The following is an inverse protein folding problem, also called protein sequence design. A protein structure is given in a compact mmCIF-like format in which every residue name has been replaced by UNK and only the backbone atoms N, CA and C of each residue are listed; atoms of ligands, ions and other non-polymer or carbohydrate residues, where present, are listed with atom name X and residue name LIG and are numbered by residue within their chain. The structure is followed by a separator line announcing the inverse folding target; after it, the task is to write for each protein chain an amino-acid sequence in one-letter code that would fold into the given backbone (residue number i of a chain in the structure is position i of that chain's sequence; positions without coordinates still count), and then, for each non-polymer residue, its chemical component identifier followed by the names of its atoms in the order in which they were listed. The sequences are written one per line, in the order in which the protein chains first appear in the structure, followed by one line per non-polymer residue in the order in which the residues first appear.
data_IF_247589373303
#
_entry.id   IF_247589373303
#
_cell.length_a   1.000
_cell.length_b   1.000
_cell.length_c   1.000
_cell.angle_alpha   90.00
_cell.angle_beta   90.00
_cell.angle_gamma   90.00
#
_symmetry.space_group_name_H-M   'P 1'
#
loop_
_entity.id
_entity.type
_entity.pdbx_description
1 polymer ?
#
# COMPACT_ATOMS: atom_id res chain seq x y z
N UNK A 1 15.11 -7.58 -0.21
CA UNK A 1 14.31 -8.94 -0.31
C UNK A 1 14.97 -10.08 -1.40
N UNK A 2 16.27 -9.85 -0.34
CA UNK A 2 17.31 -10.89 -1.34
C UNK A 2 18.00 -12.09 -0.71
N UNK A 3 17.38 -12.04 0.66
CA UNK A 3 17.93 -13.38 1.46
C UNK A 3 17.07 -13.25 2.95
N UNK A 4 16.62 -14.44 3.20
CA UNK A 4 16.32 -14.79 4.67
C UNK A 4 16.89 -14.13 5.43
N UNK A 5 16.77 -12.85 6.37
CA UNK A 5 17.04 -12.55 7.49
C UNK A 5 16.65 -13.75 8.58
N UNK A 6 17.33 -13.00 10.12
CA UNK A 6 17.15 -13.69 11.19
C UNK A 6 16.06 -13.33 11.58
N UNK A 7 14.67 -13.58 11.43
CA UNK A 7 13.27 -12.97 11.97
C UNK A 7 12.84 -13.40 13.14
N UNK A 8 13.24 -14.98 14.03
CA UNK A 8 13.56 -14.80 15.26
C UNK A 8 14.24 -14.22 15.93
N UNK A 9 15.64 -13.65 15.46
CA UNK A 9 16.24 -12.93 16.57
C UNK A 9 15.65 -11.57 16.49
N UNK A 10 15.38 -10.94 15.46
CA UNK A 10 14.30 -9.86 15.52
C UNK A 10 12.98 -9.97 16.23
N UNK A 11 12.22 -11.12 16.25
CA UNK A 11 11.27 -11.16 17.40
C UNK A 11 11.64 -10.72 18.49
N UNK A 12 13.07 -11.88 18.83
CA UNK A 12 13.02 -11.72 20.31
C UNK A 12 13.60 -10.47 20.91
N UNK A 13 14.35 -9.10 19.89
CA UNK A 13 14.57 -8.56 20.37
C UNK A 13 13.08 -7.48 20.20
N UNK A 14 12.22 -8.01 19.44
CA UNK A 14 10.77 -7.31 20.02
C UNK A 14 9.75 -6.92 18.80
N UNK A 15 10.45 -7.23 17.53
CA UNK A 15 10.01 -7.22 16.04
C UNK A 15 8.50 -7.56 16.30
N UNK A 16 7.52 -7.02 15.91
CA UNK A 16 6.32 -7.58 15.77
C UNK A 16 5.88 -7.86 14.61
N UNK A 17 6.20 -7.60 13.21
CA UNK A 17 6.19 -8.05 12.12
C UNK A 17 7.35 -7.62 10.90
N UNK A 18 7.81 -8.31 10.02
CA UNK A 18 8.80 -8.10 9.16
C UNK A 18 8.31 -7.80 7.67
N UNK A 19 9.27 -7.05 6.89
CA UNK A 19 8.94 -6.55 5.42
C UNK A 19 10.11 -5.66 5.22
N UNK A 20 10.14 -5.12 3.75
CA UNK A 20 11.42 -4.48 3.10
C UNK A 20 10.85 -3.58 2.95
N UNK A 21 10.01 -2.78 3.49
CA UNK A 21 9.53 -1.22 3.67
C UNK A 21 8.51 -1.61 2.07
N UNK A 22 8.78 -0.50 1.11
CA UNK A 22 8.16 -0.13 -0.51
C UNK A 22 9.20 -1.19 -1.31
N UNK A 23 10.02 -2.29 -0.56
CA UNK A 23 10.69 -2.75 -1.52
C UNK A 23 9.56 -4.25 -2.13
N UNK A 24 9.37 -4.70 -2.92
CA UNK A 24 8.59 -6.62 -3.52
C UNK A 24 9.50 -7.39 -2.97
N UNK A 25 9.02 -8.50 -2.60
CA UNK A 25 9.66 -10.07 -2.77
C UNK A 25 9.59 -9.89 -3.65
N UNK A 26 10.57 -10.27 -4.95
CA UNK A 26 10.63 -10.90 -6.45
C UNK A 26 11.00 -12.06 -6.04
N UNK A 27 11.52 -12.82 -5.47
CA UNK A 27 11.23 -14.45 -5.15
C UNK A 27 10.24 -15.15 -4.63
N UNK A 28 9.32 -15.91 -5.22
CA UNK A 28 8.61 -16.71 -4.87
C UNK A 28 8.53 -17.57 -3.79
N UNK A 29 9.66 -17.99 -3.56
CA UNK A 29 10.35 -19.29 -3.20
C UNK A 29 10.86 -18.49 -1.67
N UNK A 30 11.47 -17.29 -1.59
CA UNK A 30 12.00 -16.78 -0.44
C UNK A 30 10.48 -16.16 0.14
N UNK A 31 9.30 -15.60 -0.27
CA UNK A 31 8.42 -15.17 0.54
C UNK A 31 7.45 -16.37 1.34
N UNK A 32 7.71 -17.49 0.21
CA UNK A 32 7.15 -19.16 0.82
C UNK A 32 7.94 -19.49 1.82
N UNK A 33 8.80 -19.81 2.20
CA UNK A 33 10.15 -20.02 3.02
C UNK A 33 9.80 -18.61 4.38
N UNK A 34 9.80 -17.51 3.73
CA UNK A 34 9.62 -16.27 5.18
C UNK A 34 8.27 -16.16 5.74
N UNK A 35 6.71 -16.68 5.12
CA UNK A 35 5.74 -16.98 5.63
C UNK A 35 5.77 -17.93 6.84
N UNK A 36 5.93 -19.68 6.20
CA UNK A 36 6.73 -20.40 6.65
C UNK A 36 7.04 -20.66 8.22
N UNK A 37 8.28 -20.02 7.97
CA UNK A 37 9.15 -19.55 9.27
C UNK A 37 8.70 -18.71 10.31
N UNK A 38 8.09 -17.66 9.74
CA UNK A 38 7.61 -16.41 10.51
C UNK A 38 5.76 -17.42 11.44
N UNK A 39 5.84 -18.21 10.39
CA UNK A 39 4.69 -19.06 11.17
C UNK A 39 5.09 -19.60 12.19
N UNK A 40 6.32 -20.21 12.79
CA UNK A 40 6.56 -20.99 13.69
C UNK A 40 6.69 -20.26 15.11
N UNK A 41 6.69 -18.74 15.11
CA UNK A 41 6.65 -18.20 16.32
C UNK A 41 5.78 -16.92 16.33
N UNK A 42 4.49 -17.23 15.05
CA UNK A 42 3.49 -16.30 15.10
C UNK A 42 3.64 -14.63 15.02
N UNK A 43 4.66 -15.16 13.89
CA UNK A 43 5.15 -13.40 13.43
C UNK A 43 4.41 -13.32 11.54
N UNK A 44 3.78 -12.14 11.65
CA UNK A 44 3.42 -11.39 10.23
C UNK A 44 4.70 -10.86 9.41
N UNK A 45 4.26 -11.48 8.11
CA UNK A 45 5.16 -10.50 6.89
C UNK A 45 4.52 -9.37 6.61
N UNK A 46 5.14 -8.30 6.09
CA UNK A 46 4.40 -7.33 5.05
C UNK A 46 5.21 -7.79 4.05
N UNK A 47 4.11 -7.65 2.82
CA UNK A 47 4.60 -7.36 1.54
C UNK A 47 4.17 -6.13 0.87
N UNK A 48 4.98 -5.90 0.09
CA UNK A 48 4.84 -4.33 -0.71
C UNK A 48 4.26 -5.16 -2.15
N UNK A 49 3.03 -4.52 -2.39
CA UNK A 49 2.66 -5.24 -3.45
C UNK A 49 2.90 -4.22 -4.80
N UNK A 50 3.63 -4.21 -5.93
CA UNK A 50 3.95 -3.65 -6.77
C UNK A 50 4.92 -4.20 -7.65
N UNK A 51 4.60 -4.85 -8.96
CA UNK A 51 5.11 -5.57 -9.58
C UNK A 51 6.78 -4.60 -10.39
N UNK A 52 7.95 -4.55 -10.10
CA UNK A 52 8.89 -3.74 -10.38
C UNK A 52 9.09 -3.60 -12.00
N UNK A 53 8.79 -4.61 -12.74
CA UNK A 53 8.94 -4.52 -14.48
C UNK A 53 7.44 -4.05 -14.95
N UNK A 54 6.54 -3.95 -14.58
CA UNK A 54 5.35 -3.67 -15.02
C UNK A 54 5.43 -2.10 -14.48
N UNK A 55 6.31 -1.36 -13.34
CA UNK A 55 6.25 -0.04 -12.59
C UNK A 55 7.54 0.43 -13.02
N UNK A 56 8.36 0.07 -13.91
CA UNK A 56 9.49 0.12 -14.10
C UNK A 56 9.68 1.66 -14.90
N UNK A 57 10.31 2.60 -14.27
CA UNK A 57 10.31 4.26 -14.85
C UNK A 57 8.99 4.97 -14.91
N UNK A 58 7.40 4.10 -14.23
CA UNK A 58 6.50 4.88 -13.88
C UNK A 58 6.68 5.79 -13.08
N UNK A 59 5.84 7.16 -13.10
CA UNK A 59 5.67 7.63 -12.23
C UNK A 59 4.20 7.89 -11.46
N UNK A 60 3.35 8.17 -12.31
CA UNK A 60 2.05 8.52 -11.89
C UNK A 60 1.52 6.80 -12.50
N UNK A 61 -0.07 7.17 -12.04
CA UNK A 61 -1.20 6.14 -12.48
C UNK A 61 -1.47 5.87 -14.26
N UNK A 62 -1.07 4.94 -14.53
CA UNK A 62 -1.47 4.36 -15.82
C UNK A 62 -2.80 4.86 -16.59
N UNK A 63 -3.50 5.86 -17.59
CA UNK A 63 -4.45 6.45 -17.58
C UNK A 63 -4.68 7.81 -18.46
N UNK A 64 -5.77 8.34 -18.55
CA UNK A 64 -6.10 9.31 -18.94
C UNK A 64 -5.41 10.56 -18.48
N UNK A 65 -4.55 10.24 -17.68
CA UNK A 65 -4.07 11.36 -17.02
C UNK A 65 -2.66 11.42 -17.99
N UNK A 66 -2.20 10.28 -17.46
CA UNK A 66 -0.68 10.33 -17.65
C UNK A 66 -0.24 10.10 -19.16
N UNK A 67 -1.27 10.11 -20.07
CA UNK A 67 -1.26 10.82 -21.15
C UNK A 67 -1.85 11.83 -21.70
N UNK A 68 -2.31 12.73 -21.23
CA UNK A 68 -2.28 14.15 -21.47
C UNK A 68 -1.20 14.79 -20.84
N UNK A 69 -0.65 14.53 -19.74
CA UNK A 69 0.94 15.05 -18.77
C UNK A 69 2.04 14.62 -19.75
N UNK A 70 1.55 13.40 -20.89
CA UNK A 70 3.30 12.61 -21.50
C UNK A 70 4.05 12.08 -20.22
N UNK A 71 3.80 11.43 -19.09
CA UNK A 71 4.13 11.17 -17.95
C UNK A 71 4.09 9.40 -18.51
N UNK A 72 5.27 8.92 -17.96
CA UNK A 72 5.02 7.44 -17.88
C UNK A 72 4.18 6.70 -16.69
N UNK A 73 2.95 5.86 -16.91
CA UNK A 73 2.33 5.25 -16.04
C UNK A 73 2.60 4.10 -15.57
N UNK A 74 2.12 4.07 -14.57
CA UNK A 74 2.30 2.63 -13.49
C UNK A 74 0.91 1.97 -13.47
N UNK A 75 0.86 0.67 -14.17
CA UNK A 75 -0.62 0.15 -14.37
C UNK A 75 -1.08 -0.49 -13.10
N UNK A 76 -2.28 -0.11 -13.09
CA UNK A 76 -3.27 -1.30 -11.74
C UNK A 76 -2.95 -2.67 -11.49
N UNK A 77 -2.52 -3.13 -12.63
CA UNK A 77 -2.38 -4.50 -12.76
C UNK A 77 -0.62 -4.90 -11.89
N UNK A 78 0.15 -3.97 -11.85
CA UNK A 78 1.04 -4.27 -11.15
C UNK A 78 1.20 -4.66 -9.69
N UNK A 79 -0.58 -3.72 -9.36
CA UNK A 79 -0.03 -4.20 -7.53
C UNK A 79 -1.15 -5.39 -7.46
N UNK A 80 -2.23 -5.78 -8.19
CA UNK A 80 -3.44 -6.33 -8.67
C UNK A 80 -2.29 -8.49 -8.76
N UNK A 81 -1.89 -8.21 -9.55
CA UNK A 81 -0.74 -9.17 -9.51
C UNK A 81 -0.28 -9.96 -8.73
N UNK A 82 0.70 -9.04 -7.91
CA UNK A 82 1.71 -9.06 -6.72
C UNK A 82 0.68 -9.38 -5.56
N UNK A 83 -0.60 -8.55 -4.89
CA UNK A 83 -1.47 -9.88 -3.87
C UNK A 83 -1.93 -10.78 -4.29
N UNK A 84 -2.34 -11.20 -6.08
CA UNK A 84 -2.77 -12.44 -6.54
C UNK A 84 -1.68 -13.50 -5.73
N UNK A 85 -0.90 -13.16 -6.54
CA UNK A 85 0.51 -14.15 -6.12
C UNK A 85 0.64 -14.67 -4.52
N UNK A 86 0.83 -13.57 -3.82
CA UNK A 86 0.90 -13.62 -2.32
C UNK A 86 0.06 -14.26 -1.51
N UNK A 87 -1.09 -14.20 -2.09
CA UNK A 87 -2.52 -14.76 -1.57
C UNK A 87 -2.38 -16.20 -1.96
N UNK A 88 -1.93 -16.75 -3.17
CA UNK A 88 -1.79 -18.23 -3.29
C UNK A 88 -0.76 -18.58 -2.44
N UNK A 89 0.30 -18.15 -2.50
CA UNK A 89 1.76 -18.26 -1.32
C UNK A 89 0.97 -18.78 -0.01
N UNK A 90 0.31 -17.41 0.40
CA UNK A 90 -0.02 -17.54 1.81
C UNK A 90 -0.85 -18.64 2.18
N UNK A 91 -1.81 -19.28 1.36
CA UNK A 91 -3.02 -20.11 1.19
C UNK A 91 -1.96 -21.49 1.19
N UNK A 92 -1.36 -21.46 0.48
CA UNK A 92 -0.16 -22.83 0.42
C UNK A 92 0.76 -22.91 1.88
N UNK A 93 1.31 -21.51 2.43
CA UNK A 93 1.91 -21.86 3.55
C UNK A 93 1.27 -21.80 4.99
N UNK A 94 0.23 -21.31 4.88
CA UNK A 94 -0.90 -21.15 5.99
C UNK A 94 -0.25 -20.14 6.67
N UNK A 95 0.37 -19.19 6.87
CA UNK A 95 1.20 -18.02 7.31
C UNK A 95 -0.17 -17.06 7.45
N UNK A 96 0.85 -15.59 8.16
CA UNK A 96 0.33 -14.37 8.05
C UNK A 96 0.61 -13.42 7.37
N UNK A 97 -0.18 -12.64 6.44
CA UNK A 97 0.30 -11.18 5.74
C UNK A 97 0.09 -10.05 5.97
N UNK A 98 0.69 -8.90 5.60
CA UNK A 98 -0.18 -7.41 5.73
C UNK A 98 0.30 -7.22 4.10
N UNK A 99 -0.65 -6.29 3.56
CA UNK A 99 -0.60 -6.15 2.18
C UNK A 99 -0.45 -4.46 2.89
N UNK A 100 0.63 -3.22 2.67
CA UNK A 100 0.56 -2.02 2.97
C UNK A 100 0.12 -1.42 1.51
N UNK A 101 -0.36 0.22 1.99
CA UNK A 101 -0.91 0.91 0.93
C UNK A 101 -1.48 0.38 -0.23
N UNK A 102 -2.51 -0.66 0.15
CA UNK A 102 -3.45 -0.76 -1.03
C UNK A 102 -4.05 0.19 -1.61
N UNK A 103 -4.27 0.14 -2.91
CA UNK A 103 -4.35 1.46 -4.02
C UNK A 103 -5.54 1.21 -5.10
N UNK A 104 -5.73 -0.14 -5.72
CA UNK A 104 -6.84 -0.96 -6.39
C UNK A 104 -7.91 -1.01 -6.30
N UNK A 105 -8.88 -0.49 -6.68
CA UNK A 105 -10.28 -1.54 -6.45
C UNK A 105 -10.23 -3.19 -6.88
N UNK A 106 -9.11 -3.41 -7.18
CA UNK A 106 -9.04 -5.18 -7.73
C UNK A 106 -8.05 -5.59 -6.53
N UNK A 107 -7.12 -5.00 -6.45
CA UNK A 107 -6.38 -5.36 -4.90
C UNK A 107 -7.39 -5.28 -3.54
N UNK A 108 -8.72 -4.53 -3.52
CA UNK A 108 -9.38 -4.76 -2.36
C UNK A 108 -9.96 -5.72 -2.26
N UNK A 109 -11.30 -5.71 -3.92
CA UNK A 109 -11.50 -7.08 -4.46
C UNK A 109 -10.93 -8.81 -4.22
N UNK A 110 -9.72 -8.94 -4.08
CA UNK A 110 -8.72 -10.01 -4.27
C UNK A 110 -9.02 -10.14 -2.47
N UNK A 111 -8.37 -8.89 -1.84
CA UNK A 111 -8.34 -9.37 -0.39
C UNK A 111 -9.28 -9.65 0.30
N UNK A 112 -10.43 -8.85 -0.09
CA UNK A 112 -11.92 -9.15 0.54
C UNK A 112 -12.16 -10.64 0.07
N UNK A 113 -12.07 -11.18 -1.00
CA UNK A 113 -11.79 -12.80 -1.52
C UNK A 113 -11.39 -13.35 -0.66
N UNK A 114 -9.99 -12.89 -0.22
CA UNK A 114 -9.13 -14.01 0.71
C UNK A 114 -9.69 -14.15 1.50
N UNK A 115 -10.15 -13.01 2.28
CA UNK A 115 -11.13 -12.95 4.04
C UNK A 115 -11.95 -13.60 4.41
N UNK A 116 -13.03 -13.87 2.74
CA UNK A 116 -14.01 -15.37 3.33
C UNK A 116 -13.15 -16.37 3.18
N UNK A 117 -12.13 -16.75 2.54
CA UNK A 117 -11.89 -17.82 3.17
C UNK A 117 -10.60 -18.32 4.24
N UNK A 118 -11.42 -17.05 4.86
CA UNK A 118 -10.42 -17.35 6.35
C UNK A 118 -8.85 -17.07 6.64
N UNK A 119 -8.28 -16.76 5.35
CA UNK A 119 -6.75 -16.86 5.51
C UNK A 119 -6.21 -15.46 6.67
N UNK A 120 -5.68 -15.37 7.11
CA UNK A 120 -4.97 -14.78 7.59
C UNK A 120 -3.79 -13.23 7.01
N UNK A 121 -5.28 -12.60 6.94
CA UNK A 121 -4.44 -11.53 6.23
C UNK A 121 -5.19 -9.81 6.74
N UNK A 122 -4.19 -9.44 6.82
CA UNK A 122 -4.59 -7.75 7.34
C UNK A 122 -4.04 -6.58 5.82
N UNK A 123 -4.48 -5.39 5.85
CA UNK A 123 -4.45 -4.45 4.84
C UNK A 123 -4.29 -3.13 5.45
N UNK A 124 -4.45 -2.28 4.54
CA UNK A 124 -3.91 -0.79 4.88
C UNK A 124 -3.96 -0.07 3.84
N UNK A 125 -4.74 1.24 3.47
CA UNK A 125 -5.25 2.36 2.96
C UNK A 125 -3.75 3.51 3.34
N UNK A 126 -3.30 4.29 2.10
CA UNK A 126 -2.75 6.05 3.16
C UNK A 126 -4.11 6.80 3.02
N UNK A 127 -3.74 7.72 3.58
CA UNK A 127 -4.48 8.94 3.79
C UNK A 127 -4.44 9.61 2.57
N UNK A 128 -3.44 9.36 1.82
CA UNK A 128 -3.46 10.34 0.34
C UNK A 128 -4.36 9.66 -0.54
N UNK A 129 -4.28 8.64 -0.34
CA UNK A 129 -5.01 7.29 -1.42
C UNK A 129 -6.62 7.38 -1.72
N UNK A 130 -7.08 7.58 -0.23
CA UNK A 130 -8.40 7.68 0.13
C UNK A 130 -8.85 9.09 -0.12
N UNK A 131 -8.68 9.99 -0.52
CA UNK A 131 -8.80 11.23 -0.43
C UNK A 131 -8.27 12.19 -1.39
N UNK A 132 -7.28 11.84 -2.40
CA UNK A 132 -7.12 12.10 -4.35
C UNK A 132 -6.84 11.33 -4.73
N UNK A 133 -7.08 11.17 -6.43
CA UNK A 133 -6.75 10.88 -7.28
C UNK A 133 -6.13 11.17 -8.09
N UNK A 134 -5.66 10.98 -9.09
CA UNK A 134 -5.06 11.52 -10.12
C UNK A 134 -5.34 12.25 -11.21
N UNK A 135 -6.69 12.69 -11.04
CA UNK A 135 -7.00 14.12 -11.15
C UNK A 135 -6.91 14.98 -10.48
N UNK A 136 -6.52 15.07 -9.10
CA UNK A 136 -5.93 16.17 -8.63
C UNK A 136 -4.55 16.21 -9.10
N UNK A 137 -3.96 15.69 -9.99
CA UNK A 137 -2.48 15.96 -10.25
C UNK A 137 -2.47 16.80 -11.62
N UNK A 138 -2.29 18.34 -10.79
CA UNK A 138 -2.81 19.72 -12.56
C UNK A 138 -1.18 20.27 -11.99
N UNK A 139 -1.05 20.45 -13.28
CA UNK A 139 0.33 21.47 -13.67
C UNK A 139 1.64 20.57 -13.19
N UNK A 140 1.90 19.35 -13.12
CA UNK A 140 3.23 18.87 -12.51
C UNK A 140 3.43 19.27 -11.56
N UNK A 141 2.44 19.60 -10.45
CA UNK A 141 2.64 19.61 -8.83
C UNK A 141 3.75 18.25 -8.78
N UNK A 142 4.82 18.75 -7.94
CA UNK A 142 5.51 16.91 -7.50
C UNK A 142 4.83 16.81 -5.85
N UNK A 143 4.43 17.76 -4.94
CA UNK A 143 3.69 17.42 -3.89
C UNK A 143 2.53 16.00 -4.05
N UNK A 144 1.97 15.75 -5.78
CA UNK A 144 1.76 14.86 -5.76
C UNK A 144 2.37 13.04 -6.01
N UNK A 145 3.35 13.44 -6.11
CA UNK A 145 3.96 11.99 -6.44
C UNK A 145 4.37 11.21 -5.65
N UNK A 146 3.41 9.95 -5.06
CA UNK A 146 3.79 8.84 -4.38
C UNK A 146 4.22 8.06 -5.35
N UNK A 147 4.67 7.29 -4.21
CA UNK A 147 4.75 5.64 -4.35
C UNK A 147 4.11 4.91 -3.49
N UNK A 148 2.76 4.04 -3.61
CA UNK A 148 2.67 4.09 -4.89
C UNK A 148 1.32 5.45 -5.51
N UNK A 149 1.76 5.17 -6.59
CA UNK A 149 0.61 6.37 -7.63
C UNK A 149 -0.43 6.33 -6.79
N UNK A 150 -1.09 7.46 -6.97
CA UNK A 150 -2.43 8.14 -6.84
C UNK A 150 -3.28 7.28 -7.80
N UNK A 151 -3.97 6.35 -7.57
CA UNK A 151 -5.24 6.18 -8.72
C UNK A 151 -6.53 6.93 -9.28
N UNK A 152 -7.41 5.94 -10.06
CA UNK A 152 -8.36 6.70 -10.55
C UNK A 152 -9.34 6.94 -9.22
N UNK A 153 -10.30 8.29 -9.51
CA UNK A 153 -11.52 8.02 -8.37
C UNK A 153 -12.58 6.53 -8.17
N UNK A 154 -12.65 5.84 -9.03
CA UNK A 154 -13.21 4.48 -8.67
C UNK A 154 -12.40 3.64 -7.99
N UNK A 155 -10.95 3.75 -7.89
CA UNK A 155 -10.17 3.07 -6.63
C UNK A 155 -10.18 3.62 -5.29
N UNK A 156 -10.29 5.49 -5.62
CA UNK A 156 -10.84 5.60 -4.33
C UNK A 156 -11.75 5.29 -3.35
N UNK A 157 -13.29 5.33 -4.68
CA UNK A 157 -14.25 4.66 -3.79
C UNK A 157 -14.36 3.88 -3.39
N UNK A 158 -13.26 2.49 -4.11
CA UNK A 158 -13.55 0.96 -3.41
C UNK A 158 -12.53 0.89 -2.67
N UNK A 159 -11.46 2.00 -2.21
CA UNK A 159 -10.97 2.05 -0.73
C UNK A 159 -11.65 2.53 0.30
N UNK A 160 -12.55 3.38 0.40
CA UNK A 160 -13.21 3.91 1.70
C UNK A 160 -14.49 2.76 1.60
N UNK A 161 -15.34 2.02 0.63
CA UNK A 161 -15.90 1.29 0.77
C UNK A 161 -15.14 0.30 1.57
N UNK A 162 -14.20 -0.43 1.41
CA UNK A 162 -13.28 -1.30 1.93
C UNK A 162 -12.40 -1.03 3.47
N UNK A 163 -12.68 0.21 3.78
CA UNK A 163 -12.63 0.45 5.09
C UNK A 163 -13.87 0.45 5.84
N UNK A 164 -15.18 1.02 5.28
CA UNK A 164 -16.50 0.74 6.30
C UNK A 164 -16.47 -0.76 5.98
N UNK A 165 -17.06 -1.30 5.02
CA UNK A 165 -17.14 -3.16 5.17
C UNK A 165 -16.04 -3.85 6.30
N UNK A 166 -14.77 -3.14 6.36
CA UNK A 166 -14.15 -4.27 7.21
C UNK A 166 -13.35 -4.79 5.91
N UNK A 167 -13.15 -4.89 5.07
CA UNK A 167 -12.10 -5.25 4.20
C UNK A 167 -10.48 -4.56 4.10
N UNK A 168 -10.71 -2.87 4.20
CA UNK A 168 -9.29 -2.28 4.85
C UNK A 168 -9.36 -2.83 6.36
N UNK A 169 -8.11 -2.79 6.98
CA UNK A 169 -8.10 -3.05 8.72
C UNK A 169 -7.48 -1.44 9.17
N UNK A 170 -6.23 -0.93 8.59
CA UNK A 170 -5.94 0.29 8.72
C UNK A 170 -6.00 1.03 7.82
N UNK A 171 -5.87 2.95 8.42
CA UNK A 171 -5.81 3.77 7.74
C UNK A 171 -3.90 4.50 7.92
N UNK A 172 -3.53 4.39 7.49
CA UNK A 172 -1.67 4.92 7.73
C UNK A 172 -1.68 5.91 7.19
N UNK A 173 -1.00 6.95 7.70
CA UNK A 173 -0.79 8.55 7.37
C UNK A 173 0.47 8.41 6.15
N UNK A 174 1.06 7.19 5.63
CA UNK A 174 1.87 7.36 4.56
C UNK A 174 2.95 8.81 5.21
N UNK A 175 3.44 9.53 6.31
CA UNK A 175 3.97 10.46 5.91
C UNK A 175 5.72 10.55 5.56
N UNK A 176 5.93 10.99 4.59
CA UNK A 176 7.16 11.01 4.22
C UNK A 176 7.49 12.84 3.60
N UNK A 177 8.13 12.83 4.88
CA UNK A 177 8.70 14.61 3.94
C UNK A 177 9.93 14.48 2.99
N UNK A 178 9.59 15.16 2.24
CA UNK A 178 11.00 15.45 1.62
C UNK A 178 11.18 16.65 1.32
N UNK A 179 12.80 16.82 1.24
CA UNK A 179 13.21 18.01 1.11
C UNK A 179 13.02 19.60 -0.18
N UNK A 180 12.50 20.49 0.06
CA UNK A 180 12.52 21.30 -0.97
C UNK A 180 12.99 21.20 -2.36
N UNK A 181 13.97 20.95 -2.37
CA UNK A 181 15.19 21.00 -3.26
C UNK A 181 14.56 19.28 -4.14
N UNK A 182 14.41 18.14 -3.38
CA UNK A 182 14.29 16.77 -4.49
C UNK A 182 12.73 17.39 -4.96
N UNK A 183 11.90 18.13 -4.61
CA UNK A 183 10.43 18.85 -4.94
C UNK A 183 10.36 19.63 -6.02
N UNK A 184 11.44 20.81 -5.99
CA UNK A 184 11.71 21.74 -6.88
C UNK A 184 12.11 21.21 -8.14
N UNK A 185 12.15 20.21 -8.73
CA UNK A 185 12.40 19.83 -9.87
C UNK A 185 11.32 19.22 -10.77
N UNK A 186 11.67 18.78 -12.25
CA UNK A 186 10.66 18.22 -13.02
C UNK A 186 9.61 16.81 -12.55
N UNK A 187 9.23 16.70 -12.78
CA UNK A 187 8.26 15.89 -12.04
C UNK A 187 8.70 13.86 -12.47
N UNK A 188 9.35 13.83 -13.32
CA UNK A 188 10.16 12.66 -13.18
C UNK A 188 11.26 12.34 -12.27
N UNK A 189 11.71 13.62 -12.03
CA UNK A 189 13.19 13.58 -10.92
C UNK A 189 12.77 13.69 -9.76
N UNK A 190 11.65 14.43 -9.31
CA UNK A 190 11.08 14.61 -8.10
C UNK A 190 11.27 13.17 -7.67
N UNK A 191 11.21 13.17 -6.01
CA UNK A 191 11.28 12.75 -5.13
C UNK A 191 9.93 12.07 -4.65
N UNK A 192 9.27 10.39 -4.59
CA UNK A 192 7.87 10.67 -4.14
C UNK A 192 7.70 11.05 -2.65
N UNK A 193 6.64 10.85 -2.10
CA UNK A 193 6.86 11.25 -0.72
C UNK A 193 5.50 12.69 -0.41
N UNK A 194 4.88 12.60 0.75
CA UNK A 194 3.73 13.34 1.19
C UNK A 194 3.83 13.91 2.25
N UNK A 195 3.32 14.93 2.81
CA UNK A 195 3.41 15.46 4.27
C UNK A 195 1.62 15.52 4.37
N UNK A 196 1.55 14.37 5.81
CA UNK A 196 0.47 14.04 5.39
C UNK A 196 -0.36 13.92 7.08
N UNK A 197 0.99 13.69 8.13
CA UNK A 197 0.16 13.60 9.53
C UNK A 197 -0.26 14.61 10.14
N UNK A 198 -0.13 15.86 10.27
CA UNK A 198 -0.93 17.16 10.56
C UNK A 198 -2.33 17.23 10.03
N UNK A 199 -2.46 16.76 9.34
CA UNK A 199 -4.11 16.25 8.58
C UNK A 199 -4.52 15.37 8.59
N UNK A 200 -4.09 14.14 9.02
CA UNK A 200 -4.26 12.50 9.51
C UNK A 200 -6.13 12.59 9.84
N UNK A 201 -6.81 13.25 10.80
CA UNK A 201 -7.64 13.14 11.39
C UNK A 201 -8.48 14.12 10.55
N UNK A 202 -8.13 15.57 10.00
CA UNK A 202 -9.48 16.40 9.10
C UNK A 202 -9.39 15.63 8.10
N UNK A 203 -8.58 15.02 7.31
CA UNK A 203 -8.87 13.96 6.44
C UNK A 203 -9.90 12.87 6.40
N UNK A 204 -9.69 12.10 7.53
CA UNK A 204 -10.73 11.28 8.08
C UNK A 204 -11.93 11.51 8.29
N UNK A 205 -12.52 12.44 9.14
CA UNK A 205 -13.34 12.83 9.39
C UNK A 205 -14.17 13.71 7.80
N UNK A 206 -13.26 14.49 7.31
CA UNK A 206 -14.20 14.80 5.92
C UNK A 206 -14.18 13.73 4.67
N UNK A 207 -13.87 12.45 4.85
CA UNK A 207 -14.10 11.28 3.91
C UNK A 207 -15.44 10.06 4.54
N UNK A 208 -15.03 10.35 5.87
CA UNK A 208 -15.93 9.23 6.82
C UNK A 208 -17.06 10.21 7.60
N UNK A 209 -18.23 10.00 8.04
CA UNK A 209 -19.30 10.78 8.91
C UNK A 209 -19.18 10.06 10.20
N UNK A 210 -19.22 11.30 11.00
CA UNK A 210 -18.45 10.36 12.28
C UNK A 210 -19.29 9.27 13.26
N UNK A 211 -20.02 9.06 12.46
CA UNK A 211 -21.04 7.67 12.70
C UNK A 211 -20.54 6.34 11.92
N UNK A 212 -20.13 6.54 11.30
CA UNK A 212 -18.79 6.29 10.17
C UNK A 212 -17.78 5.54 10.82
N UNK A 213 -17.16 6.66 10.76
CA UNK A 213 -15.67 6.93 11.96
C UNK A 213 -15.38 6.71 13.10
N UNK A 214 -16.39 6.47 14.24
CA UNK A 214 -16.58 5.44 14.83
C UNK A 214 -16.53 3.86 14.77
N UNK A 215 -17.15 3.57 13.62
CA UNK A 215 -16.83 2.04 13.40
C UNK A 215 -15.43 1.93 12.80
N UNK A 216 -14.64 2.55 12.38
CA UNK A 216 -12.92 2.10 11.88
C UNK A 216 -12.81 2.04 13.14
N UNK A 217 -12.66 0.50 13.42
CA UNK A 217 -12.12 0.22 14.10
C UNK A 217 -10.62 -0.32 14.19
N UNK A 218 -9.58 1.45 14.48
CA UNK A 218 -8.44 1.28 15.07
C UNK A 218 -7.52 1.85 13.99
N UNK A 219 -7.44 3.28 13.61
CA UNK A 219 -7.08 4.19 13.12
C UNK A 219 -5.21 4.36 13.68
N UNK A 220 -4.76 2.96 13.53
CA UNK A 220 -3.54 2.98 13.78
C UNK A 220 -2.41 3.87 13.24
N UNK A 221 -1.82 5.16 13.34
CA UNK A 221 -1.50 6.57 12.87
C UNK A 221 -0.16 5.71 13.11
N UNK A 222 0.87 5.02 11.93
CA UNK A 222 1.96 4.61 12.22
C UNK A 222 3.19 5.56 11.00
N UNK A 223 3.88 6.39 12.10
CA UNK A 223 4.93 7.27 11.02
C UNK A 223 5.81 6.40 10.93
N UNK A 224 6.62 5.92 9.78
CA UNK A 224 8.02 5.16 10.09
C UNK A 224 9.10 6.70 9.69
#
# INVERSE_FOLDING_TARGET
GEELASLYDMKVAGAVAFGDYKQTVKDTSLLKISLEYSKTFGARIISFSQDDFLSENGVINEGIISTQLGLKGIPSISESINIFRDIEILEYSDGKIHFPFVNTKRGVELIRNAKKRNLDITCSASLAHISLSDEDIIDFNTDFKLIPPLRGSSDVQALKQGIIDGTIDYVTSMHEPINDDYKKVVFDHALPGSISLECAFGILCNNFTLEKSIMVRGVLMVSV
#
